data_IF_549312124215
#
_entry.id   IF_549312124215
#
_cell.length_a   1.000
_cell.length_b   1.000
_cell.length_c   1.000
_cell.angle_alpha   90.00
_cell.angle_beta   90.00
_cell.angle_gamma   90.00
#
_symmetry.space_group_name_H-M   'P 1'
#
loop_
_entity.id
_entity.type
_entity.pdbx_description
1 polymer ?
#
# COMPACT_ATOMS: atom_id res chain seq x y z
N UNK A 1 -0.02 5.19 26.32
CA UNK A 1 -0.43 5.67 24.40
C UNK A 1 1.01 4.74 23.90
N UNK A 2 0.69 3.71 22.97
CA UNK A 2 1.81 3.27 22.48
C UNK A 2 2.76 4.03 20.87
N UNK A 3 3.89 3.94 20.78
CA UNK A 3 4.08 4.63 20.36
C UNK A 3 4.17 4.05 18.47
N UNK A 4 4.26 5.08 17.19
CA UNK A 4 4.27 4.30 16.63
C UNK A 4 5.24 3.33 15.70
N UNK A 5 4.99 2.43 15.06
CA UNK A 5 6.11 1.47 14.72
C UNK A 5 6.70 1.85 13.83
N UNK A 6 7.63 1.02 13.32
CA UNK A 6 8.67 1.64 11.95
C UNK A 6 7.62 2.03 10.58
N UNK A 7 6.52 0.98 11.01
CA UNK A 7 6.28 1.72 9.51
C UNK A 7 5.60 2.56 9.18
N UNK A 8 4.11 2.60 10.57
CA UNK A 8 3.87 3.79 10.50
C UNK A 8 4.45 5.48 10.53
N UNK A 9 5.84 5.13 11.05
CA UNK A 9 6.53 6.49 10.70
C UNK A 9 6.91 6.57 9.10
N UNK A 10 7.34 5.70 8.67
CA UNK A 10 7.57 5.46 7.27
C UNK A 10 6.41 5.81 6.44
N UNK A 11 5.05 5.51 7.06
CA UNK A 11 3.94 6.05 6.21
C UNK A 11 4.21 7.38 6.32
N UNK A 12 3.90 8.16 7.28
CA UNK A 12 4.11 9.81 7.86
C UNK A 12 5.15 10.31 6.64
N UNK A 13 6.44 9.72 6.58
CA UNK A 13 7.56 10.52 5.70
C UNK A 13 7.24 10.56 4.02
N UNK A 14 6.77 8.74 3.79
CA UNK A 14 6.32 9.05 2.53
C UNK A 14 4.95 9.22 1.77
N UNK A 15 3.70 9.37 2.74
CA UNK A 15 2.50 9.33 2.42
C UNK A 15 2.53 10.54 1.51
N UNK A 16 2.08 10.58 0.09
CA UNK A 16 1.83 11.69 -0.51
C UNK A 16 0.28 12.81 -0.21
N UNK A 17 1.06 13.98 0.56
CA UNK A 17 0.12 15.06 0.89
C UNK A 17 -0.22 14.91 2.52
N UNK A 18 0.74 14.03 3.03
CA UNK A 18 0.54 14.15 4.54
C UNK A 18 0.41 15.45 5.47
N UNK A 19 1.29 16.74 4.40
CA UNK A 19 0.95 18.03 4.86
C UNK A 19 -0.64 18.82 4.93
N UNK A 20 -0.96 18.02 3.85
CA UNK A 20 -2.52 18.42 3.62
C UNK A 20 -3.47 18.04 4.09
N UNK A 21 -3.18 16.79 5.65
CA UNK A 21 -3.95 15.78 6.36
C UNK A 21 -3.91 17.39 7.63
N UNK A 22 -5.79 17.19 8.13
CA UNK A 22 -5.57 17.95 9.12
C UNK A 22 -5.28 17.31 10.28
N UNK A 23 -3.96 17.07 10.74
CA UNK A 23 -3.28 16.63 11.56
C UNK A 23 -1.18 17.16 11.94
N UNK A 24 -0.94 16.87 12.50
CA UNK A 24 0.65 17.20 13.03
C UNK A 24 0.94 15.91 12.68
N UNK A 25 1.69 15.48 11.85
CA UNK A 25 2.19 14.20 11.03
C UNK A 25 3.69 14.20 12.23
N UNK A 26 4.57 15.33 13.24
CA UNK A 26 5.56 14.76 13.80
C UNK A 26 4.54 14.48 15.02
N UNK A 27 3.42 14.52 15.57
CA UNK A 27 2.88 14.11 16.80
C UNK A 27 2.19 12.55 16.74
N UNK A 28 2.54 12.34 16.61
CA UNK A 28 2.03 10.54 16.29
C UNK A 28 1.34 10.44 17.14
N UNK A 29 0.56 10.77 18.55
CA UNK A 29 -0.47 10.43 19.55
C UNK A 29 -1.66 11.13 18.85
N UNK A 30 -1.25 12.86 18.34
CA UNK A 30 -2.07 13.16 17.66
C UNK A 30 -2.34 12.24 16.13
N UNK A 31 -1.57 12.16 15.47
CA UNK A 31 -2.24 10.87 14.80
C UNK A 31 -3.15 9.91 14.48
N UNK A 32 -2.49 8.90 15.67
CA UNK A 32 -3.25 8.04 16.00
C UNK A 32 -4.68 8.25 16.42
N UNK A 33 -4.92 9.31 17.70
CA UNK A 33 -6.25 9.83 17.86
C UNK A 33 -7.03 10.53 16.80
N UNK A 34 -6.39 10.74 15.64
CA UNK A 34 -6.80 11.68 14.55
C UNK A 34 -7.43 10.31 13.42
N UNK A 35 -6.90 9.58 13.48
CA UNK A 35 -7.42 8.14 12.77
C UNK A 35 -8.36 7.33 13.48
N UNK A 36 -8.23 7.02 14.74
CA UNK A 36 -9.60 7.11 15.77
C UNK A 36 -10.62 7.33 15.58
N UNK A 37 -10.50 8.66 15.42
CA UNK A 37 -12.08 9.54 15.23
C UNK A 37 -12.51 10.16 13.84
N UNK A 38 -11.49 9.34 13.04
CA UNK A 38 -12.12 9.25 11.68
C UNK A 38 -11.44 11.19 11.16
N UNK A 39 -10.91 11.61 11.75
CA UNK A 39 -10.71 13.29 11.61
C UNK A 39 -9.32 13.56 10.29
N UNK A 40 -8.94 13.09 10.07
CA UNK A 40 -7.98 12.99 8.71
C UNK A 40 -8.58 13.29 7.02
N UNK A 41 -10.10 12.80 7.08
CA UNK A 41 -10.74 12.92 6.22
C UNK A 41 -10.19 12.37 4.76
N UNK A 42 -9.04 11.32 5.02
CA UNK A 42 -8.28 10.35 3.80
C UNK A 42 -8.24 8.95 4.42
N UNK A 43 -9.82 8.31 3.95
CA UNK A 43 -10.16 6.97 4.07
C UNK A 43 -8.28 5.90 3.81
N UNK A 44 -7.51 6.36 2.59
CA UNK A 44 -6.65 5.70 2.26
C UNK A 44 -5.57 5.62 3.60
N UNK A 45 -5.12 6.94 4.10
CA UNK A 45 -4.53 7.55 5.24
C UNK A 45 -4.77 6.33 6.37
N UNK A 46 -6.13 6.63 6.65
CA UNK A 46 -6.49 5.43 7.47
C UNK A 46 -6.73 4.28 7.74
N UNK A 47 -6.80 3.47 6.41
CA UNK A 47 -6.54 2.01 6.40
C UNK A 47 -5.04 2.09 6.64
N UNK A 48 -4.20 2.35 5.47
CA UNK A 48 -2.90 1.53 5.46
C UNK A 48 -2.21 2.13 7.29
N UNK A 49 -2.65 3.56 7.85
CA UNK A 49 -2.04 3.66 9.63
C UNK A 49 -2.73 2.49 10.14
N UNK A 50 -4.14 1.45 9.91
CA UNK A 50 -4.65 0.71 10.87
C UNK A 50 -3.53 -0.65 10.42
N UNK A 51 -3.69 -0.92 8.80
CA UNK A 51 -3.31 -2.05 8.95
C UNK A 51 -1.45 -2.18 9.51
N UNK A 52 -0.84 -0.97 8.80
CA UNK A 52 0.51 -1.17 9.36
C UNK A 52 0.77 -1.17 11.37
N UNK A 53 0.01 -0.73 11.58
CA UNK A 53 -0.83 -1.14 13.00
C UNK A 53 -0.27 -2.45 13.67
N UNK A 54 -0.82 -3.65 13.15
CA UNK A 54 -0.87 -4.69 12.73
C UNK A 54 0.49 -5.42 13.02
N UNK A 55 1.32 -4.55 12.17
CA UNK A 55 2.19 -5.27 11.50
C UNK A 55 3.48 -5.09 13.05
N UNK A 56 3.76 -6.09 13.71
CA UNK A 56 4.69 -5.98 14.77
C UNK A 56 6.38 -5.84 14.10
N UNK A 57 7.09 -5.50 15.13
CA UNK A 57 8.47 -5.20 14.43
C UNK A 57 8.88 -6.08 13.41
N UNK A 58 8.66 -7.74 14.23
CA UNK A 58 9.60 -8.98 14.47
C UNK A 58 8.83 -9.30 12.53
N UNK A 59 8.27 -8.96 11.52
CA UNK A 59 8.25 -9.55 10.52
C UNK A 59 8.35 -8.68 9.32
N UNK A 60 9.58 -8.09 9.36
CA UNK A 60 10.11 -7.40 8.29
C UNK A 60 10.12 -8.37 6.82
N UNK A 61 10.97 -9.77 7.30
CA UNK A 61 11.05 -11.02 6.40
C UNK A 61 9.82 -11.42 5.81
N UNK A 62 8.69 -11.41 6.78
CA UNK A 62 7.30 -11.59 6.20
C UNK A 62 6.75 -10.86 5.04
N UNK A 63 7.10 -9.66 5.72
CA UNK A 63 6.40 -8.25 5.08
C UNK A 63 7.14 -8.22 3.73
N UNK A 64 8.62 -8.22 3.60
CA UNK A 64 9.38 -8.29 2.37
C UNK A 64 9.03 -9.23 1.15
N UNK A 65 8.95 -10.10 1.70
CA UNK A 65 8.23 -11.43 0.75
C UNK A 65 6.77 -11.63 0.60
N UNK A 66 5.70 -11.61 1.04
CA UNK A 66 4.78 -10.77 0.67
C UNK A 66 4.57 -9.66 -0.62
N UNK A 67 5.34 -8.44 -0.39
CA UNK A 67 5.86 -7.75 -1.03
C UNK A 67 6.16 -8.08 -2.42
N UNK A 68 6.99 -8.82 -2.16
CA UNK A 68 7.57 -9.56 -3.47
C UNK A 68 6.94 -10.48 -4.32
N UNK A 69 6.03 -11.14 -4.00
CA UNK A 69 5.52 -11.88 -4.24
C UNK A 69 4.03 -11.14 -5.15
N UNK A 70 3.54 -9.89 -4.25
CA UNK A 70 2.46 -9.16 -4.81
C UNK A 70 2.71 -8.47 -6.41
N UNK A 71 4.11 -8.07 -6.61
CA UNK A 71 4.76 -7.63 -7.54
C UNK A 71 5.16 -8.63 -8.46
N UNK A 72 5.42 -9.76 -8.64
CA UNK A 72 5.74 -10.58 -9.52
C UNK A 72 4.25 -11.02 -10.10
N UNK A 73 3.42 -11.13 -8.78
CA UNK A 73 1.91 -11.21 -9.48
C UNK A 73 1.48 -10.42 -10.95
N UNK A 74 1.68 -8.87 -10.26
CA UNK A 74 1.73 -7.76 -11.57
C UNK A 74 2.27 -8.30 -12.25
N UNK A 75 3.37 -8.48 -12.38
CA UNK A 75 4.24 -8.45 -13.36
C UNK A 75 3.95 -10.02 -14.10
N UNK A 76 3.49 -11.00 -13.72
CA UNK A 76 3.22 -11.95 -14.39
C UNK A 76 1.63 -11.63 -14.87
N UNK A 77 0.76 -11.14 -14.63
CA UNK A 77 -0.14 -10.69 -15.71
C UNK A 77 -0.01 -9.80 -16.41
N UNK A 78 0.73 -8.91 -16.24
CA UNK A 78 1.13 -7.65 -17.61
C UNK A 78 2.04 -8.20 -18.40
N UNK A 79 2.84 -9.15 -18.24
CA UNK A 79 3.67 -10.18 -19.11
C UNK A 79 2.35 -10.94 -20.01
N UNK A 80 1.44 -11.33 -19.57
CA UNK A 80 0.42 -12.09 -19.71
C UNK A 80 -0.71 -11.18 -20.88
N UNK A 81 -0.73 -10.07 -20.25
CA UNK A 81 -1.43 -9.57 -21.31
C UNK A 81 -0.98 -8.67 -22.45
N UNK A 82 0.24 -8.34 -22.05
CA UNK A 82 1.50 -8.13 -23.74
C UNK A 82 1.32 -9.25 -24.62
N UNK A 83 1.11 -10.56 -24.37
CA UNK A 83 1.68 -11.87 -24.59
C UNK A 83 -0.17 -11.77 -25.77
N UNK A 84 -1.02 -12.00 -25.13
CA UNK A 84 -2.81 -12.12 -25.52
C UNK A 84 -3.15 -11.25 -26.65
N UNK A 85 -2.27 -9.38 -26.26
CA UNK A 85 -2.81 -8.79 -27.40
C UNK A 85 -1.25 -8.81 -28.56
N UNK A 86 -0.37 -9.68 -28.74
CA UNK A 86 0.37 -9.67 -29.61
C UNK A 86 -0.20 -11.05 -30.86
N UNK A 87 -0.74 -12.20 -30.63
CA UNK A 87 -0.95 -12.81 -31.27
C UNK A 87 -2.44 -12.42 -32.21
N UNK A 88 -1.83 -12.26 -33.16
CA UNK A 88 -3.06 -11.97 -34.36
C UNK A 88 -3.45 -13.33 -34.39
N UNK A 89 -5.21 -13.01 -34.04
CA UNK A 89 -5.90 -14.45 -34.44
C UNK A 89 -6.25 -13.75 -35.93
N UNK A 90 -5.64 -15.06 -36.87
CA UNK A 90 -5.75 -14.77 -38.16
C UNK A 90 -5.43 -16.04 -39.26
N UNK A 91 -5.98 -16.86 -38.28
CA UNK A 91 -5.79 -18.57 -39.23
C UNK A 91 -7.61 -18.26 -39.77
N UNK A 92 -7.44 -17.56 -40.96
CA UNK A 92 -8.60 -17.89 -42.20
C UNK A 92 -8.59 -18.86 -42.69
N UNK A 93 -9.42 -20.04 -42.76
CA UNK A 93 -9.66 -20.99 -43.57
C UNK A 93 -9.71 -21.16 -44.63
N UNK A 94 -8.59 -21.42 -45.55
CA UNK A 94 -8.43 -21.41 -47.41
C UNK A 94 -9.89 -22.19 -47.45
N UNK A 95 -10.46 -22.10 -48.09
CA UNK A 95 -11.97 -22.83 -48.81
C UNK A 95 -11.45 -22.69 -50.19
#
# INVERSE_FOLDING_TARGET
>A
MAEANKYQKRLLESYPNVDLLPLDPDDEAEVAKAVEEHRTGDGLFEFLWRELSALGDDDVTEVDKALGQALFDVEAVRRDIVHTCSTPSDGAPTA
#
